data_IF_251893800910
#
_entry.id   IF_251893800910
#
_cell.length_a   1.000
_cell.length_b   1.000
_cell.length_c   1.000
_cell.angle_alpha   90.00
_cell.angle_beta   90.00
_cell.angle_gamma   90.00
#
_symmetry.space_group_name_H-M   'P 1'
#
loop_
_entity.id
_entity.type
_entity.pdbx_description
1 polymer ?
#
# COMPACT_ATOMS: atom_id res chain seq x y z
N UNK A 1 -6.97 14.48 -4.35
CA UNK A 1 -8.36 14.32 -4.59
C UNK A 1 -9.47 14.36 -3.97
N UNK A 2 -9.30 14.28 -2.49
CA UNK A 2 -10.79 14.11 -1.30
C UNK A 2 -11.78 14.98 -2.21
N UNK A 3 -11.27 16.76 -2.59
CA UNK A 3 -12.84 17.84 -3.00
C UNK A 3 -12.56 17.94 -4.33
N UNK A 4 -11.61 17.27 -5.41
CA UNK A 4 -11.56 17.09 -6.77
C UNK A 4 -11.68 16.17 -7.35
N UNK A 5 -13.17 15.90 -7.53
CA UNK A 5 -13.98 15.01 -8.65
C UNK A 5 -13.65 15.26 -10.16
N UNK A 6 -13.34 16.70 -10.66
CA UNK A 6 -13.19 16.45 -12.11
C UNK A 6 -12.02 17.20 -12.10
N UNK A 7 -11.07 16.75 -13.44
CA UNK A 7 -9.79 17.16 -13.87
C UNK A 7 -10.50 17.82 -15.08
N UNK A 8 -10.13 18.68 -15.48
CA UNK A 8 -9.75 19.37 -16.93
C UNK A 8 -8.86 19.52 -17.63
N UNK A 9 -8.19 19.03 -18.45
CA UNK A 9 -6.75 19.47 -19.44
C UNK A 9 -7.18 20.71 -20.14
N UNK A 10 -6.40 21.28 -20.75
CA UNK A 10 -6.76 22.36 -22.09
C UNK A 10 -6.56 21.24 -23.32
N UNK A 11 -7.77 21.75 -23.85
CA UNK A 11 -8.73 21.63 -25.18
C UNK A 11 -7.20 21.76 -26.67
N UNK A 12 -7.21 21.12 -27.65
CA UNK A 12 -6.16 21.20 -28.45
C UNK A 12 -6.77 22.42 -29.24
N UNK A 13 -5.96 23.27 -29.81
CA UNK A 13 -6.26 24.75 -30.42
C UNK A 13 -6.67 24.43 -31.83
N UNK A 14 -7.51 24.95 -32.47
CA UNK A 14 -7.74 25.31 -34.26
C UNK A 14 -6.42 26.12 -34.51
N UNK A 15 -5.96 25.00 -35.72
CA UNK A 15 -5.47 26.09 -36.97
C UNK A 15 -5.92 26.91 -37.39
N UNK A 16 -5.44 27.61 -38.03
CA UNK A 16 -5.69 29.33 -38.66
C UNK A 16 -5.29 29.49 -39.71
N UNK A 17 -5.55 30.28 -40.32
CA UNK A 17 -5.44 30.64 -42.49
C UNK A 17 -4.15 31.68 -42.09
N UNK A 18 -3.58 31.72 -41.16
CA UNK A 18 -2.35 32.37 -41.00
C UNK A 18 -0.89 31.85 -40.61
N UNK A 19 -0.67 30.64 -41.25
CA UNK A 19 0.27 29.98 -41.31
C UNK A 19 0.30 29.42 -39.59
N UNK A 20 -0.95 29.24 -38.92
CA UNK A 20 -0.26 29.14 -37.28
C UNK A 20 -1.10 27.77 -37.52
N UNK A 21 -0.35 26.88 -36.86
CA UNK A 21 -0.76 25.28 -36.25
C UNK A 21 -1.12 25.90 -34.62
N UNK A 22 -2.20 25.39 -34.25
CA UNK A 22 -3.03 25.54 -33.06
C UNK A 22 -1.92 24.41 -31.91
N UNK A 23 -1.91 25.19 -30.83
CA UNK A 23 -1.60 24.11 -30.24
C UNK A 23 -1.53 23.01 -29.17
N UNK A 24 -0.70 22.57 -29.00
CA UNK A 24 -1.76 21.00 -27.89
C UNK A 24 -2.03 21.32 -26.85
N UNK A 25 -3.14 21.04 -26.46
CA UNK A 25 -3.47 21.46 -24.32
C UNK A 25 -2.51 21.16 -23.80
N UNK A 26 -2.18 21.89 -22.62
CA UNK A 26 -1.65 21.54 -21.77
C UNK A 26 -1.86 20.15 -20.53
N UNK A 27 -1.21 19.31 -20.45
CA UNK A 27 -1.10 18.35 -19.62
C UNK A 27 -1.40 18.56 -18.46
N UNK A 28 -2.33 17.91 -17.12
CA UNK A 28 -2.93 18.24 -15.91
C UNK A 28 -2.19 16.48 -15.52
N UNK A 29 -1.26 16.85 -14.52
CA UNK A 29 -0.92 16.26 -13.33
C UNK A 29 -1.55 15.90 -12.46
N UNK A 30 -1.94 14.58 -11.47
CA UNK A 30 -2.46 14.19 -10.40
C UNK A 30 -1.80 13.84 -9.67
N UNK A 31 -0.48 13.91 -8.83
CA UNK A 31 -0.16 13.24 -7.87
C UNK A 31 -0.56 12.40 -7.08
N UNK A 32 -0.51 11.16 -7.04
CA UNK A 32 -1.10 9.95 -6.46
C UNK A 32 0.00 8.81 -5.77
N UNK A 33 -0.74 8.53 -4.61
CA UNK A 33 0.71 7.80 -3.65
C UNK A 33 1.22 6.59 -4.70
N UNK A 34 2.42 5.50 -4.26
CA UNK A 34 2.65 4.16 -4.72
C UNK A 34 1.05 3.47 -4.32
N UNK A 35 1.31 2.46 -5.79
CA UNK A 35 0.44 1.45 -5.37
C UNK A 35 -1.27 1.72 -5.52
N UNK A 36 -1.29 2.89 -6.13
CA UNK A 36 -2.68 3.51 -6.65
C UNK A 36 -2.85 2.72 -8.27
N UNK A 37 -3.93 2.26 -8.25
CA UNK A 37 -4.30 1.80 -10.22
C UNK A 37 -5.56 2.05 -10.30
N UNK A 38 -5.01 2.85 -11.49
CA UNK A 38 -6.19 3.37 -12.12
C UNK A 38 -7.12 2.64 -13.27
N UNK A 39 -8.25 2.61 -13.13
CA UNK A 39 -9.23 1.83 -13.29
C UNK A 39 -10.40 2.29 -14.41
N UNK A 40 -10.57 2.04 -14.95
CA UNK A 40 -12.04 2.67 -16.27
C UNK A 40 -13.31 2.07 -15.83
N UNK A 41 -13.83 3.31 -15.21
CA UNK A 41 -15.11 3.42 -14.55
C UNK A 41 -16.29 2.39 -15.74
N UNK A 42 -16.16 2.49 -16.73
CA UNK A 42 -17.04 2.15 -17.42
C UNK A 42 -17.07 0.59 -17.81
N UNK A 43 -15.88 0.38 -18.04
CA UNK A 43 -15.15 -1.19 -18.34
C UNK A 43 -14.11 -2.05 -17.54
N UNK A 44 -14.42 -1.54 -16.36
CA UNK A 44 -13.82 -1.79 -15.29
C UNK A 44 -12.26 -2.26 -15.57
N UNK A 45 -11.66 -2.23 -16.25
CA UNK A 45 -10.23 -2.58 -17.40
C UNK A 45 -9.20 -1.53 -16.78
N UNK A 46 -8.27 -2.44 -16.39
CA UNK A 46 -6.91 -1.73 -15.22
C UNK A 46 -6.51 -0.91 -16.47
N UNK A 47 -6.29 0.43 -16.35
CA UNK A 47 -5.62 1.67 -17.31
C UNK A 47 -3.72 1.35 -16.79
N UNK A 48 -3.62 1.60 -15.56
CA UNK A 48 -1.87 1.30 -15.20
C UNK A 48 -2.34 0.81 -13.65
N UNK A 49 -1.05 0.75 -13.00
CA UNK A 49 -0.53 0.86 -11.99
C UNK A 49 0.88 1.41 -11.38
N UNK A 50 0.98 2.56 -10.65
CA UNK A 50 1.62 3.08 -9.86
C UNK A 50 2.45 2.51 -8.80
N UNK A 51 3.98 1.78 -9.68
CA UNK A 51 4.72 1.01 -8.88
C UNK A 51 6.12 1.43 -7.93
N UNK A 52 6.47 2.70 -8.67
CA UNK A 52 7.94 3.49 -8.31
C UNK A 52 7.45 4.63 -8.51
N UNK A 53 8.64 5.69 -8.08
CA UNK A 53 8.46 6.59 -7.55
C UNK A 53 8.53 7.75 -8.90
N UNK A 54 7.88 8.62 -9.14
CA UNK A 54 7.99 9.48 -10.52
C UNK A 54 7.64 9.15 -11.41
N UNK A 55 6.56 7.56 -11.42
CA UNK A 55 5.84 6.90 -12.73
C UNK A 55 5.15 7.45 -12.87
N UNK A 56 4.81 7.77 -14.46
CA UNK A 56 3.70 8.10 -14.97
C UNK A 56 3.20 7.61 -15.79
N UNK A 57 1.67 7.91 -15.51
CA UNK A 57 0.62 7.24 -16.31
C UNK A 57 -0.84 8.10 -17.31
N UNK A 58 -0.44 7.90 -18.62
CA UNK A 58 -1.32 8.32 -19.18
C UNK A 58 -2.35 7.75 -18.92
N UNK A 59 -3.96 8.34 -18.28
CA UNK A 59 -4.93 8.27 -18.48
C UNK A 59 -5.89 8.17 -19.17
N UNK A 60 -5.82 9.18 -19.84
CA UNK A 60 -6.23 9.65 -21.19
C UNK A 60 -5.42 10.88 -22.02
N UNK A 61 -5.29 10.57 -23.23
CA UNK A 61 -4.69 11.31 -24.27
C UNK A 61 -5.62 12.76 -24.36
N UNK A 62 -5.16 14.44 -24.31
CA UNK A 62 -5.49 15.15 -24.60
C UNK A 62 -5.65 14.95 -26.45
N UNK A 63 -6.22 16.54 -26.71
CA UNK A 63 -6.82 16.56 -28.16
C UNK A 63 -5.37 17.34 -28.69
N UNK A 64 -4.89 16.70 -29.66
CA UNK A 64 -3.87 17.80 -31.03
C UNK A 64 -4.50 18.63 -31.47
N UNK A 65 -3.14 19.52 -31.25
CA UNK A 65 -3.57 21.03 -31.81
C UNK A 65 -4.09 20.79 -33.44
N UNK A 66 -4.78 21.94 -34.24
CA UNK A 66 -5.05 21.49 -35.59
C UNK A 66 -3.78 22.43 -36.16
N UNK A 67 -3.78 21.69 -37.17
CA UNK A 67 -2.83 22.04 -38.24
C UNK A 67 -3.26 23.19 -39.48
N UNK A 68 -2.60 24.13 -39.25
CA UNK A 68 -2.51 25.42 -39.66
C UNK A 68 -2.36 25.28 -41.66
N UNK A 69 -2.99 26.29 -42.33
CA UNK A 69 -3.15 26.22 -43.48
C UNK A 69 -1.93 25.76 -44.19
N UNK A 70 -0.82 26.28 -44.12
CA UNK A 70 0.08 25.95 -44.55
C UNK A 70 0.87 24.49 -44.50
N UNK A 71 0.32 23.71 -43.82
CA UNK A 71 0.40 21.95 -44.12
C UNK A 71 -0.37 21.73 -45.04
N UNK A 72 -1.45 22.35 -45.33
CA UNK A 72 -1.95 21.75 -46.51
C UNK A 72 -1.37 22.30 -47.94
N UNK A 73 -0.66 22.57 -48.10
CA UNK A 73 -0.06 23.66 -49.38
C UNK A 73 0.76 22.38 -50.23
N UNK A 74 0.12 22.37 -51.55
CA UNK A 74 0.46 21.57 -52.53
C UNK A 74 0.59 21.94 -53.74
N UNK A 75 1.68 21.18 -54.72
CA UNK A 75 1.73 22.30 -55.99
C UNK A 75 0.58 22.51 -56.82
N UNK A 76 -0.33 22.23 -56.88
CA UNK A 76 -1.50 22.64 -57.14
C UNK A 76 -2.57 23.32 -55.93
N UNK A 77 -1.94 23.36 -54.60
CA UNK A 77 -2.90 24.58 -54.23
C UNK A 77 -1.68 24.83 -53.00
N UNK A 78 -1.18 26.63 -53.78
CA UNK A 78 0.05 27.33 -53.03
C UNK A 78 -0.30 28.29 -51.85
N UNK A 79 -1.75 28.40 -51.81
CA UNK A 79 -2.66 29.24 -50.80
C UNK A 79 -3.51 29.06 -50.35
N UNK A 80 -3.97 27.66 -49.26
CA UNK A 80 -5.02 26.90 -49.16
C UNK A 80 -5.85 28.20 -48.25
N UNK A 81 -6.69 28.17 -48.16
CA UNK A 81 -7.67 29.23 -47.06
C UNK A 81 -8.50 27.97 -46.00
N UNK A 82 -8.17 27.14 -46.29
CA UNK A 82 -8.46 26.44 -44.93
C UNK A 82 -7.36 25.72 -43.80
N UNK A 83 -8.10 25.62 -42.65
CA UNK A 83 -6.89 24.77 -41.54
C UNK A 83 -8.01 23.50 -40.50
N UNK A 84 -7.29 23.00 -40.06
CA UNK A 84 -8.01 21.69 -39.54
C UNK A 84 -8.38 22.12 -37.90
N UNK A 85 -9.61 21.92 -37.59
CA UNK A 85 -9.66 22.14 -36.33
C UNK A 85 -8.70 21.14 -35.18
N UNK A 86 -8.62 21.24 -33.68
CA UNK A 86 -8.12 20.76 -32.85
C UNK A 86 -8.75 19.63 -32.78
N UNK A 87 -8.03 18.75 -32.23
CA UNK A 87 -9.27 17.16 -31.65
C UNK A 87 -9.92 17.29 -30.66
N UNK A 88 -10.90 17.33 -30.60
CA UNK A 88 -12.01 16.92 -29.38
C UNK A 88 -11.23 16.40 -28.44
N UNK A 89 -11.23 16.28 -27.44
CA UNK A 89 -10.90 16.30 -25.93
C UNK A 89 -12.01 14.74 -25.81
N UNK A 90 -11.32 14.20 -25.52
CA UNK A 90 -11.95 13.01 -24.84
C UNK A 90 -12.01 12.91 -23.44
N UNK A 91 -12.73 12.43 -22.95
CA UNK A 91 -13.93 12.34 -21.55
C UNK A 91 -13.91 10.73 -21.12
N UNK A 92 -12.89 10.69 -19.86
CA UNK A 92 -12.84 9.19 -19.21
C UNK A 92 -13.83 9.26 -18.01
N UNK A 93 -14.19 8.36 -17.06
CA UNK A 93 -14.49 7.95 -15.62
C UNK A 93 -13.63 7.17 -15.53
N UNK A 94 -12.70 7.66 -13.95
CA UNK A 94 -11.10 6.86 -13.90
C UNK A 94 -12.13 6.64 -12.23
N UNK A 95 -11.70 5.36 -11.77
CA UNK A 95 -11.66 4.85 -10.53
C UNK A 95 -10.25 4.64 -9.93
N UNK A 96 -9.81 5.46 -9.02
CA UNK A 96 -8.21 5.73 -8.95
C UNK A 96 -8.75 4.58 -7.15
N UNK A 97 -7.85 3.74 -7.00
CA UNK A 97 -7.86 2.39 -5.92
C UNK A 97 -6.51 2.66 -5.25
N UNK A 98 -6.35 3.07 -4.59
CA UNK A 98 -4.91 2.81 -3.45
C UNK A 98 -5.35 1.57 -2.98
N UNK A 99 -4.31 0.85 -3.59
CA UNK A 99 -3.65 -0.86 -2.82
C UNK A 99 -3.06 -0.38 -1.56
N UNK A 100 -3.37 0.07 -0.44
CA UNK A 100 -2.27 -0.03 0.81
C UNK A 100 -2.02 -1.08 1.02
N UNK A 101 -0.06 -0.97 0.91
CA UNK A 101 0.57 -2.26 0.99
C UNK A 101 0.58 -1.63 2.83
N UNK A 102 0.80 -3.26 3.06
CA UNK A 102 0.78 -2.74 4.96
C UNK A 102 2.71 -2.74 5.02
N UNK A 103 2.99 -1.77 5.91
CA UNK A 103 4.45 -1.58 6.03
C UNK A 103 4.55 -2.32 7.30
N UNK A 104 3.32 -2.95 8.08
CA UNK A 104 3.95 -4.12 9.15
C UNK A 104 2.80 -4.57 8.93
N UNK A 105 3.68 -6.45 9.23
CA UNK A 105 2.38 -7.57 9.40
C UNK A 105 2.54 -7.96 10.47
N UNK A 106 1.48 -8.18 11.05
CA UNK A 106 1.33 -8.95 12.59
C UNK A 106 1.16 -10.78 11.89
N UNK A 107 1.91 -11.19 12.67
CA UNK A 107 2.15 -12.88 12.86
C UNK A 107 2.03 -13.05 14.43
N UNK A 108 1.02 -14.11 14.39
CA UNK A 108 0.80 -14.86 16.02
C UNK A 108 -0.95 -15.58 15.95
N UNK A 109 -0.72 -16.07 16.97
CA UNK A 109 -1.92 -17.35 17.42
C UNK A 109 -2.78 -16.83 17.29
N UNK A 110 -3.59 -17.34 17.28
CA UNK A 110 -5.04 -16.35 18.02
C UNK A 110 -5.01 -16.36 19.36
N UNK A 111 -5.70 -15.07 19.81
CA UNK A 111 -5.90 -14.39 21.28
C UNK A 111 -4.44 -13.72 21.45
N UNK A 112 -3.40 -13.80 20.62
CA UNK A 112 -2.21 -13.44 21.08
C UNK A 112 -1.85 -11.71 21.06
N UNK A 113 -3.07 -11.30 20.89
CA UNK A 113 -3.27 -9.69 20.82
C UNK A 113 -3.28 -9.09 20.14
N UNK A 114 -3.42 -9.54 18.88
CA UNK A 114 -3.04 -8.51 17.27
C UNK A 114 -3.75 -7.52 17.13
N UNK A 115 -5.30 -7.76 17.23
CA UNK A 115 -6.23 -7.07 16.86
C UNK A 115 -6.87 -6.24 17.83
N UNK A 116 -6.07 -6.14 18.83
CA UNK A 116 -6.09 -5.40 20.37
C UNK A 116 -5.14 -4.57 19.97
N UNK A 117 -4.14 -4.70 19.83
CA UNK A 117 -3.00 -3.91 19.26
C UNK A 117 -2.92 -3.20 18.78
N UNK A 118 -3.39 -3.59 17.28
CA UNK A 118 -4.15 -3.11 16.27
C UNK A 118 -4.95 -1.55 16.10
N UNK A 119 -5.87 -1.79 17.45
CA UNK A 119 -7.00 -0.58 18.13
C UNK A 119 -6.54 0.18 18.17
N UNK A 120 -5.47 -0.38 19.48
CA UNK A 120 -4.59 0.41 20.24
C UNK A 120 -3.32 1.39 19.79
N UNK A 121 -2.95 0.67 18.62
CA UNK A 121 -1.72 1.76 18.07
C UNK A 121 -2.71 2.61 17.20
N UNK A 122 -3.59 2.29 16.02
CA UNK A 122 -4.18 2.67 15.40
C UNK A 122 -4.56 4.17 15.77
N UNK A 123 -4.85 5.71 14.44
CA UNK A 123 -5.28 6.76 14.91
C UNK A 123 -6.87 6.69 14.25
N UNK A 124 -6.98 6.11 13.74
CA UNK A 124 -8.72 5.51 13.56
C UNK A 124 -9.00 4.15 14.03
N UNK A 125 -10.67 3.76 14.01
CA UNK A 125 -10.90 2.54 13.66
C UNK A 125 -10.58 2.21 12.58
N UNK A 126 -9.54 0.89 12.88
CA UNK A 126 -9.41 -0.23 11.93
C UNK A 126 -10.07 -0.72 10.60
N UNK A 127 -9.79 -0.66 9.97
CA UNK A 127 -10.97 -0.61 8.56
C UNK A 127 -10.68 -2.03 7.99
N UNK A 128 -11.71 -2.47 7.42
CA UNK A 128 -11.57 -3.69 6.88
C UNK A 128 -11.23 -3.45 5.26
N UNK A 129 -10.26 -4.27 5.02
CA UNK A 129 -9.79 -4.13 3.22
C UNK A 129 -10.42 -4.78 2.18
N UNK A 130 -11.86 -4.42 2.29
CA UNK A 130 -12.05 -5.61 0.79
C UNK A 130 -11.40 -5.41 -0.23
N UNK A 131 -10.09 -6.44 -0.26
CA UNK A 131 -9.26 -6.75 -1.46
C UNK A 131 -9.83 -7.60 -2.40
N UNK A 132 -10.32 -7.22 -3.80
CA UNK A 132 -11.53 -8.70 -4.41
C UNK A 132 -10.24 -9.51 -4.74
N UNK A 133 -9.39 -9.72 -4.68
CA UNK A 133 -8.36 -10.90 -4.80
C UNK A 133 -7.76 -11.77 -3.30
N UNK A 134 -8.19 -11.27 -2.27
CA UNK A 134 -8.51 -12.09 -1.12
C UNK A 134 -9.81 -12.89 -0.36
N UNK A 135 -9.63 -13.97 -0.13
CA UNK A 135 -10.26 -14.85 0.74
C UNK A 135 -10.70 -14.42 2.03
N UNK A 136 -9.74 -14.03 2.69
CA UNK A 136 -9.74 -13.50 4.05
C UNK A 136 -9.28 -11.92 4.13
N UNK A 137 -10.16 -10.91 4.69
CA UNK A 137 -10.27 -9.56 5.03
C UNK A 137 -9.20 -9.44 5.68
N UNK A 138 -8.34 -8.45 5.53
CA UNK A 138 -6.73 -7.90 6.44
C UNK A 138 -7.48 -6.79 6.87
N UNK A 139 -7.60 -6.72 8.69
CA UNK A 139 -7.41 -5.91 9.11
C UNK A 139 -6.84 -4.44 9.33
N UNK A 140 -6.46 -3.01 8.54
CA UNK A 140 -5.39 -2.14 8.01
C UNK A 140 -5.91 -1.27 9.28
N UNK A 141 -4.44 -0.85 9.63
CA UNK A 141 -4.32 0.51 10.71
C UNK A 141 -3.46 1.37 10.59
N UNK A 142 -3.77 2.77 10.73
CA UNK A 142 -2.74 3.56 10.12
C UNK A 142 -2.27 3.96 11.73
N UNK A 143 -0.96 3.77 11.98
CA UNK A 143 -0.62 3.92 13.13
C UNK A 143 0.21 5.47 12.61
N UNK A 144 0.22 6.14 13.73
CA UNK A 144 0.61 7.56 13.87
C UNK A 144 1.82 7.54 14.61
N UNK A 145 2.99 8.40 14.36
CA UNK A 145 4.41 8.07 14.88
C UNK A 145 5.03 9.64 14.96
N UNK A 146 5.98 10.03 15.39
CA UNK A 146 6.19 11.29 15.91
C UNK A 146 6.32 12.15 14.28
N UNK A 147 6.11 13.76 14.69
CA UNK A 147 6.39 14.39 13.44
C UNK A 147 5.42 14.19 12.86
N UNK A 148 4.14 14.36 12.56
CA UNK A 148 2.92 13.50 11.84
C UNK A 148 3.09 12.55 11.18
N UNK A 149 4.17 11.60 11.28
CA UNK A 149 4.75 10.80 10.14
C UNK A 149 3.57 9.53 10.76
N UNK A 150 3.32 8.59 9.93
CA UNK A 150 2.52 7.43 9.54
C UNK A 150 3.19 5.95 9.33
N UNK A 151 2.95 4.64 9.51
CA UNK A 151 3.01 3.51 8.73
C UNK A 151 1.61 3.10 8.86
N UNK A 152 1.22 1.79 8.10
CA UNK A 152 0.38 0.98 7.96
C UNK A 152 0.55 0.12 8.61
N UNK A 153 -0.27 -1.06 9.69
CA UNK A 153 0.43 -1.67 10.13
C UNK A 153 -1.08 -3.29 9.47
N UNK A 154 -1.08 -4.07 8.90
CA UNK A 154 -1.93 -5.54 9.05
C UNK A 154 -2.26 -6.57 10.03
N UNK A 155 -3.72 -6.72 10.08
CA UNK A 155 -3.50 -7.88 10.63
C UNK A 155 -4.30 -8.95 9.61
N UNK A 156 -3.64 -9.86 9.60
CA UNK A 156 -3.95 -11.01 8.47
C UNK A 156 -4.49 -12.26 8.99
N UNK A 157 -5.90 -12.38 9.54
CA UNK A 157 -6.55 -13.09 10.27
C UNK A 157 -6.09 -14.36 8.85
N UNK A 158 -5.62 -15.97 9.57
CA UNK A 158 -5.56 -16.66 9.18
C UNK A 158 -4.63 -17.35 8.53
N UNK A 159 -3.46 -16.35 8.45
CA UNK A 159 -1.93 -16.91 8.08
C UNK A 159 -1.89 -18.47 8.97
N UNK A 160 -2.03 -18.43 9.97
CA UNK A 160 -1.44 -19.90 10.62
C UNK A 160 -2.70 -20.57 11.19
N UNK A 161 -4.19 -20.43 11.11
CA UNK A 161 -5.48 -21.26 10.94
C UNK A 161 -5.62 -22.02 9.60
N UNK A 162 -4.72 -22.69 9.12
CA UNK A 162 -5.28 -24.14 8.26
C UNK A 162 -4.19 -23.42 7.10
N UNK A 163 -2.73 -23.19 6.65
CA UNK A 163 -2.20 -23.23 5.86
C UNK A 163 -1.93 -24.25 5.35
N UNK A 164 -1.55 -25.21 5.90
CA UNK A 164 -2.17 -26.84 5.97
C UNK A 164 -2.81 -27.20 5.40
N UNK A 165 -4.29 -27.03 5.04
CA UNK A 165 -5.08 -27.24 4.69
C UNK A 165 -5.28 -26.98 3.12
N UNK A 166 -4.77 -26.15 2.10
CA UNK A 166 -4.77 -26.27 1.24
C UNK A 166 -5.76 -24.49 0.84
N UNK A 167 -6.61 -24.57 2.21
CA UNK A 167 -7.57 -23.15 1.65
C UNK A 167 -6.55 -22.05 1.66
N UNK A 168 -5.66 -21.82 0.34
CA UNK A 168 -4.45 -20.33 0.56
C UNK A 168 -5.21 -19.43 0.10
N UNK A 169 -4.90 -19.01 1.89
CA UNK A 169 -5.15 -17.14 1.59
C UNK A 169 -4.21 -16.86 0.30
N UNK A 170 -4.80 -15.64 -0.41
CA UNK A 170 -4.71 -15.49 -1.91
C UNK A 170 -3.38 -15.18 -1.84
N UNK A 171 -2.23 -16.18 -2.41
CA UNK A 171 -0.62 -15.70 -3.11
C UNK A 171 -0.75 -14.10 -3.55
N UNK A 172 -1.45 -13.60 -3.99
CA UNK A 172 -1.50 -12.49 -4.30
C UNK A 172 -1.51 -11.18 -3.49
N UNK A 173 -1.89 -11.50 -2.15
CA UNK A 173 -2.44 -10.75 -1.10
C UNK A 173 -0.37 -10.28 -0.49
N UNK A 174 -0.29 -11.49 -0.28
CA UNK A 174 1.05 -11.78 0.38
C UNK A 174 2.63 -11.07 -0.47
N UNK A 175 2.30 -11.12 -2.37
CA UNK A 175 3.13 -10.48 -3.06
C UNK A 175 2.91 -8.70 -2.99
N UNK A 176 1.62 -8.80 -2.28
CA UNK A 176 1.78 -7.03 -2.43
C UNK A 176 2.83 -7.00 -0.57
N UNK A 177 2.79 -7.43 0.54
CA UNK A 177 3.82 -6.97 1.81
C UNK A 177 5.17 -7.62 1.00
N UNK A 178 5.41 -7.83 -0.10
CA UNK A 178 6.99 -7.82 -0.90
C UNK A 178 7.39 -7.00 -0.88
N UNK A 179 7.73 -5.72 -1.17
CA UNK A 179 8.76 -4.84 -1.26
C UNK A 179 9.42 -4.24 0.00
N UNK A 180 8.44 -3.66 1.31
CA UNK A 180 9.35 -3.20 2.19
C UNK A 180 8.40 -3.66 4.05
N UNK A 181 8.22 -5.07 3.89
CA UNK A 181 7.52 -4.84 5.02
C UNK A 181 8.07 -5.56 5.98
N UNK A 182 7.82 -5.08 7.47
CA UNK A 182 8.33 -5.74 7.99
C UNK A 182 7.78 -6.84 8.88
N UNK A 183 8.18 -7.77 9.41
CA UNK A 183 7.11 -8.92 9.76
C UNK A 183 6.98 -9.09 11.66
N UNK A 184 6.32 -8.67 12.36
CA UNK A 184 5.43 -8.21 13.71
C UNK A 184 5.05 -9.52 13.87
N UNK A 185 6.08 -10.73 14.67
CA UNK A 185 5.35 -11.80 15.56
C UNK A 185 5.09 -10.95 16.81
N UNK A 186 4.00 -11.67 16.99
CA UNK A 186 3.09 -11.76 18.58
C UNK A 186 3.10 -12.90 19.13
N UNK A 187 3.76 -12.92 20.08
CA UNK A 187 3.33 -14.40 21.29
C UNK A 187 3.40 -13.48 22.82
N UNK A 188 2.47 -14.17 23.06
CA UNK A 188 1.75 -13.72 24.46
C UNK A 188 2.64 -14.35 25.48
N UNK A 189 2.54 -13.24 26.72
CA UNK A 189 3.62 -14.05 27.75
C UNK A 189 3.22 -15.02 29.02
N UNK A 190 1.85 -15.28 28.58
CA UNK A 190 1.33 -16.28 29.48
C UNK A 190 1.54 -17.75 28.44
N UNK A 191 2.22 -17.99 27.41
CA UNK A 191 3.03 -18.93 26.66
C UNK A 191 3.72 -19.54 27.18
N UNK A 192 3.93 -21.18 27.58
CA UNK A 192 4.87 -21.67 27.93
C UNK A 192 6.30 -22.14 27.31
N UNK A 193 6.07 -21.67 25.69
CA UNK A 193 7.61 -21.74 25.52
C UNK A 193 7.82 -20.55 23.95
N UNK A 194 8.12 -19.63 24.40
CA UNK A 194 7.72 -18.24 23.49
C UNK A 194 8.81 -18.51 22.65
N UNK A 195 10.02 -18.94 22.32
CA UNK A 195 10.68 -19.46 21.23
C UNK A 195 10.40 -20.44 20.79
N UNK A 196 9.50 -21.60 21.01
CA UNK A 196 8.87 -22.66 20.47
C UNK A 196 8.17 -22.21 19.44
N UNK A 197 6.55 -20.98 19.50
CA UNK A 197 5.70 -20.76 19.44
C UNK A 197 6.20 -20.08 18.47
N UNK A 198 7.86 -19.20 18.33
CA UNK A 198 8.08 -18.18 17.63
C UNK A 198 8.70 -19.05 16.18
N UNK A 199 9.46 -20.42 16.54
CA UNK A 199 9.55 -21.42 15.80
C UNK A 199 8.40 -21.99 14.72
N UNK A 200 7.43 -22.29 15.18
CA UNK A 200 6.12 -22.87 14.88
C UNK A 200 5.79 -21.70 13.73
N UNK A 201 5.62 -20.00 14.57
CA UNK A 201 5.19 -19.26 13.21
C UNK A 201 6.04 -18.81 11.94
N UNK A 202 7.65 -19.70 12.31
CA UNK A 202 8.52 -19.12 11.39
C UNK A 202 8.43 -20.18 10.35
N UNK A 203 7.99 -21.90 10.94
CA UNK A 203 7.79 -22.68 10.14
C UNK A 203 6.68 -22.62 8.79
N UNK A 204 5.79 -21.91 9.81
CA UNK A 204 4.05 -21.94 8.74
C UNK A 204 4.38 -20.76 7.42
N UNK A 205 4.98 -19.47 8.36
CA UNK A 205 5.38 -18.61 7.07
C UNK A 205 6.34 -19.16 6.25
N UNK A 206 7.36 -19.75 6.16
CA UNK A 206 7.70 -20.68 5.21
C UNK A 206 7.44 -21.41 4.20
N UNK A 207 6.43 -22.89 5.03
CA UNK A 207 5.54 -23.40 4.09
C UNK A 207 4.59 -22.61 3.29
N UNK A 208 4.06 -21.45 3.80
CA UNK A 208 3.27 -20.81 2.94
C UNK A 208 4.45 -19.52 1.85
N UNK A 209 4.94 -19.02 1.78
CA UNK A 209 5.58 -18.45 1.17
C UNK A 209 7.07 -18.50 1.81
N UNK A 210 8.72 -19.10 1.30
CA UNK A 210 9.65 -18.87 1.98
C UNK A 210 10.30 -17.36 1.35
N UNK A 211 9.78 -16.49 0.34
CA UNK A 211 10.15 -14.78 0.58
C UNK A 211 10.22 -14.06 1.87
N UNK A 212 9.08 -14.70 2.67
CA UNK A 212 8.66 -13.86 3.38
C UNK A 212 9.87 -14.37 4.63
N UNK A 213 11.06 -15.02 5.08
CA UNK A 213 11.68 -15.35 5.80
C UNK A 213 12.93 -14.31 5.34
N UNK A 214 12.78 -13.56 4.11
CA UNK A 214 13.90 -12.57 4.26
C UNK A 214 13.55 -11.39 4.71
N UNK A 215 12.14 -11.40 5.09
CA UNK A 215 11.93 -10.08 5.53
C UNK A 215 12.58 -9.65 6.89
N UNK A 216 12.80 -7.87 7.36
CA UNK A 216 12.99 -8.01 8.63
C UNK A 216 12.09 -8.21 9.61
N UNK A 217 12.22 -8.65 10.75
CA UNK A 217 11.53 -9.35 11.91
C UNK A 217 11.92 -8.81 13.21
N UNK A 218 10.54 -8.89 13.70
CA UNK A 218 10.52 -7.98 15.08
C UNK A 218 9.86 -8.99 16.07
N UNK A 219 9.87 -9.25 17.49
CA UNK A 219 9.43 -10.11 18.35
C UNK A 219 8.25 -9.43 19.64
N UNK A 220 7.35 -9.72 19.44
CA UNK A 220 6.33 -8.49 20.50
C UNK A 220 6.07 -9.37 21.89
N UNK A 221 6.46 -9.64 22.97
CA UNK A 221 5.83 -10.52 24.07
C UNK A 221 4.59 -9.48 24.61
N UNK A 222 3.87 -10.23 24.17
CA UNK A 222 1.87 -9.39 24.51
C UNK A 222 1.61 -9.65 25.97
N UNK A 223 0.70 -9.06 26.42
CA UNK A 223 0.56 -9.03 27.49
C UNK A 223 0.87 -8.85 28.50
N UNK A 224 2.13 -8.32 28.48
CA UNK A 224 2.74 -8.48 29.74
C UNK A 224 2.71 -7.33 31.01
N UNK A 225 1.61 -7.35 31.32
CA UNK A 225 0.62 -6.45 32.10
C UNK A 225 0.50 -7.78 33.14
N UNK A 226 0.44 -9.47 32.68
CA UNK A 226 0.45 -10.27 33.38
C UNK A 226 1.83 -11.06 34.46
N UNK A 227 3.18 -9.83 34.20
CA UNK A 227 4.14 -10.75 34.39
C UNK A 227 4.90 -9.30 35.16
N UNK A 228 5.92 -10.34 36.22
CA UNK A 228 6.30 -9.17 37.03
C UNK A 228 8.17 -9.25 36.23
N UNK A 229 8.87 -7.78 36.69
CA UNK A 229 10.17 -7.35 36.01
C UNK A 229 11.29 -8.45 36.20
N UNK A 230 11.13 -9.50 37.55
CA UNK A 230 11.97 -10.63 37.68
C UNK A 230 12.16 -11.78 36.25
N UNK A 231 10.16 -12.02 36.38
CA UNK A 231 10.02 -13.05 35.54
C UNK A 231 10.43 -12.75 34.13
N UNK A 232 10.30 -11.16 33.76
CA UNK A 232 10.71 -10.41 32.17
C UNK A 232 12.10 -11.00 32.24
N UNK A 233 13.03 -10.54 33.18
CA UNK A 233 14.16 -10.73 32.48
C UNK A 233 14.89 -12.45 33.02
N UNK A 234 13.71 -13.29 33.48
CA UNK A 234 14.25 -14.68 32.96
C UNK A 234 13.72 -14.92 32.03
N UNK A 235 12.79 -14.61 31.56
CA UNK A 235 12.07 -15.21 30.19
C UNK A 235 13.58 -14.27 28.44
N UNK A 236 13.74 -13.17 29.12
CA UNK A 236 14.87 -12.82 28.21
C UNK A 236 15.89 -13.42 27.32
N UNK A 237 16.16 -14.48 28.79
CA UNK A 237 17.16 -15.53 28.07
C UNK A 237 17.29 -16.57 27.46
N UNK A 238 15.78 -16.69 27.33
CA UNK A 238 15.04 -17.68 26.56
C UNK A 238 14.18 -17.33 25.07
N UNK A 239 14.70 -16.31 24.86
CA UNK A 239 14.07 -15.68 23.41
C UNK A 239 15.23 -15.81 21.94
N UNK A 240 14.42 -15.51 21.00
CA UNK A 240 15.54 -16.00 19.75
C UNK A 240 16.07 -14.52 19.57
N UNK A 241 17.51 -14.61 18.89
CA UNK A 241 18.25 -13.66 18.31
C UNK A 241 17.64 -12.49 17.57
N UNK A 242 16.54 -12.34 17.94
CA UNK A 242 16.16 -11.22 16.96
C UNK A 242 15.60 -9.78 17.89
N UNK A 243 15.07 -8.42 17.38
CA UNK A 243 14.96 -7.50 18.26
C UNK A 243 13.53 -7.69 19.08
N UNK A 244 13.58 -7.59 20.21
CA UNK A 244 11.89 -7.42 20.96
C UNK A 244 11.69 -6.92 21.80
N UNK A 245 10.56 -6.72 22.17
CA UNK A 245 9.63 -5.80 23.00
C UNK A 245 8.94 -6.40 24.03
N UNK A 246 8.31 -5.89 25.06
CA UNK A 246 7.74 -6.70 25.76
C UNK A 246 6.07 -5.23 25.96
N UNK A 247 4.90 -5.76 25.31
CA UNK A 247 3.92 -5.25 25.67
C UNK A 247 3.07 -5.32 26.19
N UNK A 248 1.76 -4.18 26.67
CA UNK A 248 0.49 -4.45 27.14
C UNK A 248 -0.35 -3.82 26.10
N UNK A 249 -1.14 -3.87 25.65
CA UNK A 249 -2.28 -2.97 24.80
C UNK A 249 -3.44 -2.66 25.86
N UNK A 250 -3.50 -3.45 27.23
CA UNK A 250 -4.16 -2.30 28.18
C UNK A 250 -3.79 -1.37 28.80
N UNK A 251 -2.28 -1.60 29.25
CA UNK A 251 -2.08 -0.68 30.08
C UNK A 251 -1.14 0.33 29.16
N UNK A 252 -0.78 0.27 28.11
CA UNK A 252 -0.02 0.92 27.00
C UNK A 252 1.87 0.80 26.97
N UNK A 253 2.16 0.01 28.08
CA UNK A 253 3.28 -0.20 28.54
C UNK A 253 4.11 -1.08 27.03
N UNK A 254 4.90 -0.40 27.02
CA UNK A 254 6.52 -0.79 25.82
C UNK A 254 5.85 -0.48 24.64
N UNK A 255 4.34 0.11 24.30
CA UNK A 255 3.81 0.73 22.75
C UNK A 255 4.86 1.73 22.25
N UNK A 256 5.08 3.01 22.90
CA UNK A 256 6.05 3.96 22.12
C UNK A 256 7.07 3.30 21.99
N UNK A 257 7.94 1.99 22.56
CA UNK A 257 9.56 1.76 22.02
C UNK A 257 8.71 0.40 20.91
N UNK A 258 7.78 0.13 21.17
CA UNK A 258 7.29 -1.04 19.64
C UNK A 258 7.13 0.11 18.47
N UNK A 259 6.60 1.34 18.54
CA UNK A 259 6.29 2.20 17.33
C UNK A 259 8.27 2.85 16.94
N UNK A 260 8.71 2.87 18.08
CA UNK A 260 10.42 3.77 17.69
C UNK A 260 11.38 2.38 17.49
N UNK A 261 10.53 1.03 17.35
CA UNK A 261 11.55 -0.14 17.14
C UNK A 261 11.01 -0.27 15.57
N UNK A 262 9.88 -0.18 15.13
CA UNK A 262 9.27 -0.54 14.09
C UNK A 262 9.68 0.60 12.82
N UNK A 263 9.37 1.74 13.01
CA UNK A 263 9.94 2.59 12.84
C UNK A 263 11.68 2.70 12.08
N UNK A 264 12.31 2.63 12.80
CA UNK A 264 14.01 2.10 12.89
C UNK A 264 14.39 1.41 11.67
N UNK A 265 13.64 0.33 12.15
CA UNK A 265 13.47 -1.03 11.48
C UNK A 265 12.76 -0.72 9.74
N UNK A 266 11.77 -0.01 9.79
CA UNK A 266 11.31 0.40 8.73
C UNK A 266 12.43 1.57 7.43
N UNK A 267 12.82 2.15 8.21
CA UNK A 267 13.78 3.21 7.48
C UNK A 267 15.46 3.15 7.44
N UNK A 268 15.64 1.68 8.25
CA UNK A 268 16.97 1.54 8.06
C UNK A 268 17.18 0.81 6.68
N UNK A 269 18.23 1.51 5.69
CA UNK A 269 18.68 0.40 4.18
C UNK A 269 18.99 -0.85 4.62
#
# INVERSE_FOLDING_TARGET
>A
LKFQRHVYAEDGESGSGNLCTGADGKDVIIDVPLGTVARDADTGETICEITKDEELCVAVKGGRGGLGNWNFRSATNQTPRYAQPGEPRVERNVILELKVLADVGLVGFPNAGKSTLLSVVSAAKPEIANYPFTTLVPNLGIVNYRDNRSFVMADIPGIIEGAHLGKGLGLRFLRHIERNSVLLFMVPSDSEDIHGEYKILLNELKQYNPELLDKKRLLAISKSDFIDKELMSEMEKDLPDIPYVFISSVTGSGIMELKDMLWRVLNEE
#
